data_IF_486044181492
#
_entry.id   IF_486044181492
#
_cell.length_a   1.000
_cell.length_b   1.000
_cell.length_c   1.000
_cell.angle_alpha   90.00
_cell.angle_beta   90.00
_cell.angle_gamma   90.00
#
_symmetry.space_group_name_H-M   'P 1'
#
loop_
_entity.id
_entity.type
_entity.pdbx_description
1 polymer ?
#
# COMPACT_ATOMS: atom_id res chain seq x y z
N UNK A 1 -56.56 26.72 66.10
CA UNK A 1 -56.10 26.13 65.19
C UNK A 1 -55.13 26.76 63.81
N UNK A 2 -53.91 26.39 64.43
CA UNK A 2 -52.60 27.35 62.90
C UNK A 2 -52.12 26.02 62.57
N UNK A 3 -51.87 25.83 61.25
CA UNK A 3 -51.33 24.92 61.05
C UNK A 3 -50.03 25.33 60.87
N UNK A 4 -49.01 24.85 60.96
CA UNK A 4 -47.28 25.69 60.81
C UNK A 4 -46.95 24.03 59.41
N UNK A 5 -46.48 24.80 58.46
CA UNK A 5 -45.78 24.20 57.34
C UNK A 5 -44.24 23.97 57.41
N UNK A 6 -43.65 23.42 57.66
CA UNK A 6 -41.83 23.42 57.85
C UNK A 6 -41.36 23.25 56.47
N UNK A 7 -41.03 24.09 55.78
CA UNK A 7 -40.21 24.03 54.65
C UNK A 7 -38.97 23.24 55.14
N UNK A 8 -38.40 22.11 54.14
CA UNK A 8 -37.44 21.24 54.00
C UNK A 8 -36.61 21.87 52.73
N UNK A 9 -36.36 23.32 52.44
CA UNK A 9 -35.45 23.66 51.65
C UNK A 9 -34.11 23.83 52.18
N UNK A 10 -32.74 22.78 51.14
CA UNK A 10 -31.64 23.03 50.72
C UNK A 10 -30.56 22.23 51.96
N UNK A 11 -30.35 21.60 51.57
CA UNK A 11 -28.83 20.27 51.97
C UNK A 11 -28.46 19.65 50.63
N UNK A 12 -28.89 19.51 49.26
CA UNK A 12 -28.38 18.63 48.27
C UNK A 12 -27.82 19.16 47.00
N UNK A 13 -27.05 20.18 46.80
CA UNK A 13 -26.36 20.60 45.88
C UNK A 13 -25.13 21.67 45.46
N UNK A 14 -24.08 20.33 46.20
CA UNK A 14 -22.70 20.99 46.36
C UNK A 14 -22.10 20.06 45.90
N UNK A 15 -22.68 18.74 45.63
CA UNK A 15 -21.44 17.31 45.46
C UNK A 15 -21.30 16.79 44.13
N UNK A 16 -21.96 17.55 42.94
CA UNK A 16 -22.12 16.71 42.12
C UNK A 16 -21.21 17.51 41.32
N UNK A 17 -20.36 18.65 41.28
CA UNK A 17 -19.65 19.77 40.19
C UNK A 17 -18.27 19.70 39.98
N UNK A 18 -17.83 18.11 40.56
CA UNK A 18 -16.14 18.12 40.54
C UNK A 18 -15.60 17.26 40.45
N UNK A 19 -16.66 15.88 39.79
CA UNK A 19 -16.73 14.80 38.87
C UNK A 19 -17.07 14.51 37.50
N UNK A 20 -16.60 15.82 36.62
CA UNK A 20 -16.36 15.79 35.88
C UNK A 20 -15.42 16.91 34.94
N UNK A 21 -13.99 16.53 35.28
CA UNK A 21 -13.14 17.26 34.74
C UNK A 21 -11.71 16.45 35.00
N UNK A 22 -12.08 14.93 35.05
CA UNK A 22 -10.89 14.09 34.68
C UNK A 22 -10.99 12.87 33.57
N UNK A 23 -11.45 13.58 32.12
CA UNK A 23 -11.55 13.03 30.81
C UNK A 23 -9.99 13.57 30.50
N UNK A 24 -9.31 12.26 31.21
CA UNK A 24 -8.03 11.90 30.45
C UNK A 24 -7.83 12.49 29.02
N UNK A 25 -7.03 13.91 29.03
CA UNK A 25 -6.40 14.09 27.75
C UNK A 25 -4.92 12.70 27.75
N UNK A 26 -5.58 12.03 26.96
CA UNK A 26 -5.02 10.43 26.76
C UNK A 26 -4.44 11.55 25.36
N UNK A 27 -3.27 12.20 25.42
CA UNK A 27 -3.06 12.82 23.76
C UNK A 27 -2.66 11.06 22.77
N UNK A 28 -3.71 11.71 21.93
CA UNK A 28 -3.62 10.63 20.61
C UNK A 28 -1.49 11.10 20.67
N UNK A 29 -0.80 9.98 21.14
CA UNK A 29 0.43 10.05 20.56
C UNK A 29 -0.03 9.52 19.08
N UNK A 30 0.09 10.48 17.97
CA UNK A 30 0.47 10.01 17.10
C UNK A 30 1.82 9.49 16.78
N UNK A 31 1.82 8.20 16.43
CA UNK A 31 2.80 7.21 16.38
C UNK A 31 3.15 8.03 14.59
N UNK A 32 3.61 9.46 14.84
CA UNK A 32 3.60 9.92 13.45
C UNK A 32 5.50 10.43 13.28
N UNK A 33 5.94 9.33 12.45
CA UNK A 33 7.14 9.64 11.91
C UNK A 33 8.43 8.46 12.84
N UNK A 34 8.44 7.63 12.06
CA UNK A 34 9.57 6.77 12.65
C UNK A 34 10.28 7.53 11.87
N UNK A 35 10.69 8.37 11.05
CA UNK A 35 11.23 9.14 10.67
C UNK A 35 11.69 10.66 10.52
N UNK A 36 11.95 11.70 11.42
CA UNK A 36 11.91 12.97 11.71
C UNK A 36 13.01 12.78 10.57
N UNK A 37 12.40 14.33 9.24
CA UNK A 37 13.48 14.77 9.15
C UNK A 37 13.93 14.70 7.53
N UNK A 38 13.04 13.65 6.94
CA UNK A 38 13.70 13.54 5.61
C UNK A 38 12.71 14.18 4.45
N UNK A 39 13.78 15.13 3.52
CA UNK A 39 13.09 15.95 2.55
C UNK A 39 12.45 14.59 1.81
N UNK A 40 10.85 14.96 1.53
CA UNK A 40 9.76 14.18 1.06
C UNK A 40 9.52 15.45 -0.31
N UNK A 41 10.11 14.86 -1.54
CA UNK A 41 9.59 15.24 -2.95
C UNK A 41 8.86 15.04 -3.59
N UNK A 42 7.46 15.68 -3.38
CA UNK A 42 6.13 15.87 -4.51
C UNK A 42 6.46 16.13 -5.36
N UNK A 43 6.02 15.43 -6.62
CA UNK A 43 5.48 15.13 -8.16
C UNK A 43 4.65 15.62 -8.48
N UNK A 44 4.17 16.00 -9.45
CA UNK A 44 2.92 15.74 -10.22
C UNK A 44 3.53 14.97 -11.28
N UNK A 45 3.16 13.47 -11.91
CA UNK A 45 3.33 12.69 -12.98
C UNK A 45 2.85 12.51 -13.88
N UNK A 46 1.20 12.76 -13.66
CA UNK A 46 -0.34 12.65 -14.24
C UNK A 46 -0.74 14.11 -14.29
N UNK A 47 -1.38 14.92 -15.55
CA UNK A 47 -2.30 15.43 -15.58
C UNK A 47 -3.19 15.02 -16.61
N UNK A 48 -4.59 14.12 -16.17
CA UNK A 48 -5.88 13.83 -17.23
C UNK A 48 -7.25 14.05 -17.04
N UNK A 49 -7.45 15.11 -18.09
CA UNK A 49 -8.55 15.65 -17.42
C UNK A 49 -8.50 16.80 -16.53
N UNK A 50 -9.29 16.68 -15.97
CA UNK A 50 -9.22 17.82 -14.53
C UNK A 50 -8.97 17.44 -13.37
N UNK A 51 -8.07 16.17 -13.24
CA UNK A 51 -7.27 15.38 -12.45
C UNK A 51 -5.94 15.56 -12.56
N UNK A 52 -5.10 16.38 -11.70
CA UNK A 52 -3.75 16.16 -11.02
C UNK A 52 -3.27 15.14 -10.35
N UNK A 53 -2.31 14.19 -10.78
CA UNK A 53 -1.83 13.21 -9.65
C UNK A 53 -0.59 12.96 -9.40
N UNK A 54 -0.18 13.34 -8.02
CA UNK A 54 0.91 13.71 -7.54
C UNK A 54 1.47 12.02 -6.85
N UNK A 55 3.25 11.98 -6.90
CA UNK A 55 3.49 11.37 -6.22
C UNK A 55 3.96 11.59 -4.93
N UNK A 56 4.86 11.02 -3.91
CA UNK A 56 5.80 11.55 -3.15
C UNK A 56 6.87 10.42 -2.90
N UNK A 57 8.15 11.45 -2.82
CA UNK A 57 9.58 10.84 -3.32
C UNK A 57 9.90 10.76 -1.48
N UNK A 58 10.68 10.34 -1.37
CA UNK A 58 11.82 9.94 0.13
C UNK A 58 13.46 9.16 -0.50
N UNK A 59 14.27 9.84 -0.46
CA UNK A 59 15.42 9.62 -0.73
C UNK A 59 16.14 9.02 0.55
N UNK A 60 16.97 8.38 0.56
CA UNK A 60 17.90 7.88 1.34
C UNK A 60 19.08 9.34 1.82
N UNK A 61 19.38 8.74 3.32
CA UNK A 61 20.13 9.95 3.95
C UNK A 61 21.28 10.57 3.18
N UNK A 62 22.14 9.05 2.74
CA UNK A 62 23.28 9.65 1.91
C UNK A 62 23.06 9.80 0.72
N UNK A 63 22.60 10.14 -0.35
CA UNK A 63 21.85 10.03 -1.61
C UNK A 63 22.96 10.77 -2.47
N UNK A 64 23.69 10.29 -3.06
CA UNK A 64 25.02 10.40 -4.00
C UNK A 64 24.73 10.90 -5.30
N UNK A 65 25.23 12.37 -5.87
CA UNK A 65 24.37 13.06 -7.00
C UNK A 65 24.74 11.80 -8.24
N UNK A 66 25.63 10.73 -8.80
CA UNK A 66 26.10 10.04 -9.27
C UNK A 66 25.97 8.60 -9.28
N UNK A 67 24.95 8.47 -8.09
CA UNK A 67 24.25 6.85 -7.55
C UNK A 67 23.29 6.63 -8.26
N UNK A 68 22.62 5.51 -8.72
CA UNK A 68 21.40 5.17 -8.46
C UNK A 68 21.22 3.79 -7.65
N UNK A 69 20.05 4.12 -7.19
CA UNK A 69 19.53 3.04 -6.04
C UNK A 69 18.20 2.44 -6.19
N UNK A 70 18.44 1.14 -5.67
CA UNK A 70 16.84 0.38 -5.92
C UNK A 70 15.84 1.22 -5.73
N UNK A 71 14.57 1.21 -5.77
CA UNK A 71 13.22 2.25 -5.67
C UNK A 71 12.29 1.08 -5.12
N UNK A 72 11.36 1.59 -4.31
CA UNK A 72 10.17 0.65 -4.15
C UNK A 72 8.72 1.53 -4.53
N UNK A 73 8.07 1.69 -5.05
CA UNK A 73 7.18 1.99 -5.42
C UNK A 73 5.85 1.99 -4.77
N UNK A 74 4.96 2.19 -4.18
CA UNK A 74 3.77 1.69 -2.89
C UNK A 74 2.65 2.36 -3.74
N UNK A 75 1.19 1.58 -3.52
CA UNK A 75 0.18 2.05 -3.60
C UNK A 75 -0.90 1.69 -2.76
N UNK A 76 -1.52 2.61 -1.87
CA UNK A 76 -2.63 2.62 -1.13
C UNK A 76 -3.89 1.34 -1.88
N UNK A 77 -4.58 0.59 -0.26
CA UNK A 77 -5.95 0.02 -0.42
C UNK A 77 -6.77 1.18 -0.71
N UNK A 78 -7.61 0.60 -0.70
CA UNK A 78 -9.35 1.17 -0.20
C UNK A 78 -10.24 0.85 -1.33
N UNK A 79 -10.13 -0.49 -2.03
CA UNK A 79 -10.97 -1.16 -2.63
C UNK A 79 -11.43 -0.35 -4.90
N UNK A 80 -10.39 0.32 -4.72
CA UNK A 80 -10.10 1.82 -5.63
C UNK A 80 -11.39 2.74 -5.56
N UNK A 81 -12.20 2.52 -4.56
CA UNK A 81 -13.08 3.43 -3.76
C UNK A 81 -12.25 4.39 -3.42
N UNK A 82 -10.73 4.64 -3.00
CA UNK A 82 -11.04 5.83 -1.74
C UNK A 82 -9.50 5.24 -1.34
N UNK A 83 -8.67 6.40 -0.25
CA UNK A 83 -7.52 5.80 0.58
C UNK A 83 -6.69 6.83 0.32
N UNK A 84 -5.50 7.08 0.92
CA UNK A 84 -4.63 7.60 0.53
C UNK A 84 -3.15 7.06 0.46
N UNK A 85 -2.23 7.82 0.19
CA UNK A 85 -1.21 7.29 0.24
C UNK A 85 0.00 6.99 1.98
N UNK A 86 -1.09 8.10 2.60
CA UNK A 86 -0.86 8.18 4.30
C UNK A 86 -0.38 6.17 4.59
N UNK A 87 -0.86 5.50 4.11
CA UNK A 87 -1.24 3.85 4.22
C UNK A 87 0.49 3.45 4.35
N UNK A 88 1.23 4.06 3.79
CA UNK A 88 2.00 3.62 3.66
C UNK A 88 3.62 4.29 3.47
N UNK A 89 3.09 5.08 4.35
CA UNK A 89 4.60 6.46 4.70
C UNK A 89 5.61 6.04 5.59
N UNK A 90 5.16 5.02 6.69
CA UNK A 90 6.52 4.14 7.59
C UNK A 90 7.12 3.50 6.68
N UNK A 91 6.54 2.70 6.05
CA UNK A 91 7.05 1.58 5.28
C UNK A 91 7.82 2.39 4.28
N UNK A 92 7.55 3.56 3.71
CA UNK A 92 8.51 4.69 2.84
C UNK A 92 9.41 4.77 3.81
N UNK A 93 9.19 5.59 4.38
CA UNK A 93 10.13 5.93 5.32
C UNK A 93 11.31 4.88 6.01
N UNK A 94 11.26 3.88 6.27
CA UNK A 94 11.66 2.72 6.72
C UNK A 94 12.77 2.07 5.48
N UNK A 95 11.96 1.93 4.49
CA UNK A 95 12.81 1.79 3.60
C UNK A 95 13.97 2.92 2.29
N UNK A 96 13.43 4.14 3.14
CA UNK A 96 14.60 5.11 2.32
C UNK A 96 15.50 5.13 3.76
N UNK A 97 15.51 4.62 5.24
CA UNK A 97 16.85 4.59 5.91
C UNK A 97 17.17 3.40 5.31
N UNK A 98 16.67 2.44 4.69
CA UNK A 98 17.58 1.13 4.44
C UNK A 98 18.19 1.28 2.99
N UNK A 99 18.46 2.33 2.73
CA UNK A 99 19.18 2.57 1.35
C UNK A 99 18.91 2.38 -0.36
N UNK A 100 16.91 3.07 0.31
CA UNK A 100 16.19 2.73 -1.29
C UNK A 100 15.98 4.35 -1.85
N UNK A 101 15.24 4.64 -3.01
CA UNK A 101 14.30 5.53 -3.18
C UNK A 101 13.00 4.74 -2.95
N UNK A 102 12.51 5.58 -1.83
CA UNK A 102 10.58 4.84 -2.16
C UNK A 102 9.62 6.01 -2.66
N UNK A 103 8.77 5.77 -3.16
CA UNK A 103 7.51 6.34 -3.78
C UNK A 103 6.35 5.87 -3.25
N UNK A 104 5.75 6.94 -2.97
CA UNK A 104 3.85 6.56 -2.50
C UNK A 104 3.29 7.22 -3.94
N UNK A 105 2.43 6.46 -4.59
CA UNK A 105 1.80 7.06 -5.91
C UNK A 105 0.32 7.14 -5.52
N UNK A 106 -0.26 8.16 -5.48
CA UNK A 106 -1.57 8.66 -5.36
C UNK A 106 -2.18 8.13 -7.07
N UNK A 107 -3.42 7.69 -6.97
CA UNK A 107 -3.92 7.66 -8.60
C UNK A 107 -5.35 7.90 -7.87
N UNK A 108 -6.42 7.25 -9.46
CA UNK A 108 -7.60 8.34 -9.16
C UNK A 108 -8.35 6.85 -8.75
N UNK A 109 -9.39 6.73 -7.56
CA UNK A 109 -10.50 6.50 -6.92
C UNK A 109 -11.80 6.87 -7.17
N UNK A 110 -12.87 6.02 -7.16
CA UNK A 110 -14.53 6.29 -7.50
C UNK A 110 -14.10 7.60 -6.74
N UNK A 111 -14.33 7.65 -5.39
CA UNK A 111 -15.04 8.89 -4.37
C UNK A 111 -14.34 10.42 -4.76
N UNK A 112 -13.03 10.19 -5.57
CA UNK A 112 -12.27 11.28 -5.98
C UNK A 112 -12.82 11.75 -7.12
N UNK A 113 -12.82 10.94 -8.23
CA UNK A 113 -12.63 11.19 -9.38
C UNK A 113 -13.88 10.27 -10.45
N UNK A 114 -14.30 9.91 -9.97
CA UNK A 114 -15.59 8.93 -10.67
C UNK A 114 -15.35 7.99 -11.35
N UNK A 115 -13.92 7.41 -10.90
CA UNK A 115 -12.84 6.41 -11.99
C UNK A 115 -13.31 5.24 -11.66
N UNK A 116 -12.89 3.94 -12.78
CA UNK A 116 -13.09 2.66 -12.83
C UNK A 116 -11.70 1.92 -11.67
N UNK A 117 -11.63 0.75 -11.88
CA UNK A 117 -10.41 0.06 -11.56
C UNK A 117 -9.42 0.32 -12.50
N UNK A 118 -9.88 0.00 -13.93
CA UNK A 118 -9.25 0.23 -15.00
C UNK A 118 -8.53 1.50 -14.94
N UNK A 119 -9.26 3.19 -14.70
CA UNK A 119 -8.27 4.38 -14.34
C UNK A 119 -6.88 3.90 -13.68
N UNK A 120 -7.26 3.63 -12.65
CA UNK A 120 -6.33 3.09 -11.14
C UNK A 120 -5.23 2.10 -11.99
N UNK A 121 -5.54 1.64 -12.68
CA UNK A 121 -4.33 0.79 -13.17
C UNK A 121 -3.57 1.40 -14.58
N UNK A 122 -3.78 2.32 -15.66
CA UNK A 122 -3.39 3.38 -15.91
C UNK A 122 -2.69 4.46 -15.64
N UNK A 123 -3.25 4.57 -14.45
CA UNK A 123 -2.45 5.70 -13.43
C UNK A 123 -1.11 4.82 -12.98
N UNK A 124 -1.59 3.74 -12.74
CA UNK A 124 -0.43 3.03 -11.66
C UNK A 124 0.76 3.04 -12.70
N UNK A 125 0.36 2.33 -14.30
CA UNK A 125 1.58 1.83 -14.89
C UNK A 125 2.31 3.12 -15.47
N UNK A 126 1.53 4.82 -15.48
CA UNK A 126 1.97 6.11 -16.21
C UNK A 126 2.59 6.43 -14.82
N UNK A 127 2.42 6.18 -13.27
CA UNK A 127 3.58 6.23 -12.59
C UNK A 127 4.87 5.78 -12.93
N UNK A 128 4.93 4.27 -12.77
CA UNK A 128 6.43 3.68 -13.46
C UNK A 128 6.75 4.19 -14.61
N UNK A 129 6.36 4.46 -15.94
CA UNK A 129 7.04 4.78 -16.90
C UNK A 129 7.59 6.19 -16.42
N UNK A 130 6.55 7.37 -15.73
CA UNK A 130 7.34 8.33 -15.06
C UNK A 130 8.32 8.68 -14.58
N UNK A 131 8.52 7.41 -13.64
CA UNK A 131 9.97 7.41 -12.88
C UNK A 131 10.90 6.64 -13.61
N UNK A 132 10.84 5.61 -14.52
CA UNK A 132 11.84 5.58 -15.60
C UNK A 132 12.18 6.15 -16.40
N UNK A 133 11.40 7.44 -17.36
CA UNK A 133 11.61 8.56 -17.79
C UNK A 133 12.49 9.32 -16.92
N UNK A 134 12.10 9.47 -15.78
CA UNK A 134 13.35 10.70 -15.13
C UNK A 134 14.18 10.31 -13.85
N UNK A 135 14.21 8.28 -14.66
CA UNK A 135 15.27 7.52 -13.72
C UNK A 135 16.86 8.26 -13.04
N UNK A 136 17.35 9.01 -13.95
CA UNK A 136 18.33 9.57 -13.94
C UNK A 136 18.13 10.54 -12.65
N UNK A 137 17.38 11.76 -13.28
CA UNK A 137 17.18 12.96 -12.22
C UNK A 137 17.00 12.02 -10.66
N UNK A 138 16.34 11.80 -10.27
CA UNK A 138 15.19 10.62 -9.53
C UNK A 138 16.15 9.84 -9.20
N UNK A 139 17.36 9.61 -9.74
CA UNK A 139 18.43 8.37 -8.85
C UNK A 139 17.67 7.09 -8.77
N UNK A 140 17.46 6.40 -9.53
CA UNK A 140 16.27 5.80 -9.55
C UNK A 140 17.37 4.37 -10.89
N UNK A 141 17.61 3.12 -10.10
CA UNK A 141 18.23 1.90 -10.61
C UNK A 141 16.48 1.41 -11.48
N UNK A 142 16.84 1.73 -12.70
CA UNK A 142 15.32 1.09 -13.64
C UNK A 142 15.84 -0.65 -13.39
N UNK A 143 16.45 -1.21 -13.37
CA UNK A 143 16.74 -2.57 -12.80
C UNK A 143 16.35 -3.57 -12.00
N UNK A 144 16.15 -2.17 -10.85
CA UNK A 144 16.15 -2.61 -9.11
C UNK A 144 14.64 -2.16 -8.60
N UNK A 145 13.48 -1.87 -9.49
CA UNK A 145 12.57 -1.41 -9.14
C UNK A 145 11.76 -2.74 -8.53
N UNK A 146 10.96 -2.29 -7.47
CA UNK A 146 9.86 -2.99 -6.84
C UNK A 146 8.61 -1.99 -6.93
N UNK A 147 7.36 -2.59 -7.31
CA UNK A 147 6.36 -2.50 -7.13
C UNK A 147 5.58 -3.12 -5.70
N UNK A 148 4.74 -2.12 -4.87
CA UNK A 148 4.36 -3.09 -3.33
C UNK A 148 3.27 -2.16 -3.27
N UNK A 149 2.40 -2.70 -2.41
CA UNK A 149 0.52 -2.49 -1.90
C UNK A 149 0.07 -3.00 -1.36
N UNK A 150 -1.30 -2.74 -0.83
CA UNK A 150 -1.99 -3.40 -0.02
C UNK A 150 -3.57 -3.37 -0.59
N UNK A 151 -4.14 -4.41 -0.78
CA UNK A 151 -5.74 -4.84 -1.07
C UNK A 151 -5.97 -4.37 -2.91
N UNK A 152 -6.50 -3.73 -3.09
CA UNK A 152 -6.82 -2.66 -4.35
C UNK A 152 -5.25 -2.29 -4.80
N UNK A 153 -4.42 -1.68 -3.81
CA UNK A 153 -2.81 -1.19 -3.96
C UNK A 153 -2.04 -2.38 -4.58
N UNK A 154 -2.39 -3.74 -3.96
CA UNK A 154 -1.13 -4.95 -4.16
C UNK A 154 -1.94 -5.13 -5.87
N UNK A 155 -3.57 -4.92 -5.74
CA UNK A 155 -3.34 -5.63 -7.56
C UNK A 155 -3.25 -4.57 -8.75
N UNK A 156 -2.74 -3.26 -8.04
CA UNK A 156 -1.86 -2.09 -9.02
C UNK A 156 -0.39 -2.37 -8.89
N UNK A 157 0.06 -2.89 -8.16
CA UNK A 157 1.23 -3.55 -8.18
C UNK A 157 1.71 -4.74 -9.06
N UNK A 158 0.55 -5.62 -8.73
CA UNK A 158 0.83 -7.10 -9.71
C UNK A 158 0.48 -6.33 -10.98
N UNK A 159 -0.24 -5.40 -11.09
CA UNK A 159 -0.75 -5.21 -12.61
C UNK A 159 -0.11 -4.70 -13.30
N UNK A 160 0.76 -3.40 -12.91
CA UNK A 160 2.32 -2.76 -14.15
C UNK A 160 2.82 -3.84 -14.11
N UNK A 161 3.28 -5.14 -13.37
CA UNK A 161 4.29 -5.76 -13.22
C UNK A 161 3.73 -6.86 -14.63
N UNK A 162 2.38 -7.67 -14.62
CA UNK A 162 1.64 -8.86 -15.03
C UNK A 162 0.75 -8.50 -16.33
N UNK A 163 0.36 -7.20 -16.23
CA UNK A 163 -0.49 -7.04 -17.14
C UNK A 163 -0.04 -6.53 -18.41
N UNK A 164 -0.19 -6.84 -19.89
CA UNK A 164 0.22 -6.13 -21.11
C UNK A 164 -0.66 -5.07 -21.80
N UNK A 165 -2.06 -5.02 -21.30
CA UNK A 165 -2.72 -3.78 -21.77
C UNK A 165 -3.01 -3.07 -20.96
N UNK A 166 -4.28 -2.30 -20.82
CA UNK A 166 -4.84 -1.09 -20.25
C UNK A 166 -3.83 -0.29 -19.59
N UNK A 167 -3.39 0.53 -20.66
CA UNK A 167 -2.42 1.68 -20.75
C UNK A 167 -3.24 2.83 -20.48
N UNK A 168 -2.64 4.19 -20.49
CA UNK A 168 -3.23 5.52 -20.39
C UNK A 168 -2.98 5.80 -22.40
N UNK A 169 -3.67 6.43 -23.32
CA UNK A 169 -3.94 6.75 -24.27
C UNK A 169 -2.62 7.92 -24.58
N UNK A 170 -2.15 8.54 -23.53
CA UNK A 170 -1.04 9.40 -23.69
C UNK A 170 0.51 9.39 -23.04
N UNK A 171 0.20 7.44 -22.61
CA UNK A 171 1.35 6.95 -22.05
C UNK A 171 2.65 6.25 -23.51
N UNK A 172 3.36 7.13 -23.30
CA UNK A 172 4.48 5.94 -24.40
C UNK A 172 4.88 4.79 -23.95
N UNK A 173 4.08 4.70 -24.72
CA UNK A 173 4.66 2.79 -24.24
C UNK A 173 5.38 1.73 -24.55
N UNK A 174 6.21 2.74 -25.48
CA UNK A 174 7.76 1.79 -25.56
C UNK A 174 8.49 2.00 -24.22
N UNK A 175 8.02 2.51 -23.02
CA UNK A 175 8.62 2.64 -22.03
C UNK A 175 7.58 1.69 -21.13
N UNK A 176 9.00 0.44 -20.89
CA UNK A 176 7.82 -0.61 -20.58
C UNK A 176 7.51 -0.28 -18.79
N UNK A 177 6.45 -1.04 -18.15
CA UNK A 177 6.00 -1.17 -16.75
C UNK A 177 6.68 -2.38 -16.18
N UNK A 178 7.89 -2.88 -16.75
CA UNK A 178 8.16 -4.09 -15.68
C UNK A 178 8.79 -3.46 -14.72
N UNK A 179 8.36 -4.37 -13.70
CA UNK A 179 9.69 -4.36 -12.31
C UNK A 179 10.34 -5.41 -11.58
N UNK A 180 11.37 -5.68 -11.22
CA UNK A 180 12.16 -6.64 -11.02
C UNK A 180 12.06 -7.60 -9.36
N UNK A 181 10.86 -6.78 -8.62
CA UNK A 181 9.55 -7.72 -7.65
C UNK A 181 8.62 -7.08 -7.66
N UNK A 182 7.89 -8.04 -6.68
CA UNK A 182 6.79 -7.46 -6.20
C UNK A 182 6.75 -7.63 -4.74
N UNK A 183 6.00 -6.88 -3.78
CA UNK A 183 5.76 -7.31 -2.77
C UNK A 183 3.72 -7.22 -2.50
N UNK A 184 3.28 -7.67 -1.90
CA UNK A 184 1.82 -7.68 -2.07
C UNK A 184 1.33 -8.25 -0.60
N UNK A 185 0.84 -7.41 0.03
CA UNK A 185 -0.17 -7.42 1.37
C UNK A 185 -1.38 -7.40 0.77
N UNK A 186 -2.19 -8.14 1.26
CA UNK A 186 -3.61 -8.61 1.46
C UNK A 186 -4.12 -8.78 0.19
N UNK A 187 -3.49 -9.05 -1.45
CA UNK A 187 -3.67 -8.48 -2.56
C UNK A 187 -4.91 -8.79 -3.14
N UNK A 188 -5.05 -8.13 -3.86
CA UNK A 188 -6.13 -8.54 -4.83
C UNK A 188 -5.24 -9.03 -5.92
N UNK A 189 -5.54 -10.41 -6.68
CA UNK A 189 -4.84 -10.59 -7.59
C UNK A 189 -5.77 -11.19 -8.50
N UNK A 190 -6.99 -11.94 -8.43
CA UNK A 190 -8.21 -12.42 -8.81
C UNK A 190 -9.49 -11.67 -8.90
N UNK A 191 -9.97 -11.16 -10.14
CA UNK A 191 -10.94 -10.62 -10.99
C UNK A 191 -12.22 -11.96 -11.29
N UNK A 192 -11.56 -12.64 -11.50
CA UNK A 192 -12.66 -13.92 -11.71
C UNK A 192 -13.82 -13.75 -11.42
N UNK A 193 -15.07 -14.90 -11.75
CA UNK A 193 -16.20 -15.17 -11.49
C UNK A 193 -16.22 -16.14 -10.45
N UNK A 194 -14.97 -17.02 -9.66
CA UNK A 194 -14.95 -17.74 -9.22
C UNK A 194 -14.56 -17.53 -7.36
N UNK A 195 -15.00 -18.57 -6.59
CA UNK A 195 -14.97 -18.16 -4.71
C UNK A 195 -13.56 -17.04 -4.42
N UNK A 196 -12.73 -16.89 -5.11
CA UNK A 196 -11.41 -15.90 -5.18
C UNK A 196 -11.53 -14.55 -5.92
N UNK A 197 -12.64 -14.42 -6.55
CA UNK A 197 -12.67 -13.66 -7.18
C UNK A 197 -13.14 -12.31 -6.21
N UNK A 198 -12.36 -11.18 -6.77
CA UNK A 198 -12.90 -9.89 -5.91
C UNK A 198 -13.65 -8.91 -6.74
N UNK A 199 -14.92 -8.41 -6.80
CA UNK A 199 -15.52 -7.73 -7.43
C UNK A 199 -15.29 -7.85 -8.45
N UNK A 200 -15.63 -9.14 -8.95
CA UNK A 200 -15.92 -9.60 -10.82
C UNK A 200 -16.71 -8.15 -11.27
N UNK A 201 -18.13 -8.31 -10.66
CA UNK A 201 -18.90 -7.46 -11.29
C UNK A 201 -18.68 -6.31 -11.61
N UNK A 202 -18.04 -5.34 -10.99
CA UNK A 202 -17.10 -4.46 -11.58
C UNK A 202 -16.21 -4.49 -12.49
N UNK A 203 -15.84 -5.47 -13.06
CA UNK A 203 -14.66 -5.73 -14.03
C UNK A 203 -15.47 -6.22 -15.04
N UNK A 204 -16.69 -7.17 -15.35
CA UNK A 204 -17.68 -7.58 -16.47
C UNK A 204 -16.55 -8.58 -17.06
N UNK A 205 -16.92 -8.91 -17.88
CA UNK A 205 -16.15 -10.13 -18.69
C UNK A 205 -14.96 -9.65 -19.34
N UNK A 206 -14.65 -8.51 -19.28
CA UNK A 206 -13.65 -8.32 -19.56
C UNK A 206 -12.42 -8.42 -18.45
N UNK A 207 -12.55 -9.03 -17.74
CA UNK A 207 -11.82 -9.20 -16.15
C UNK A 207 -10.52 -9.77 -16.59
N UNK A 208 -10.15 -10.61 -17.77
CA UNK A 208 -9.07 -11.71 -17.84
C UNK A 208 -7.85 -10.19 -18.03
N UNK A 209 -8.18 -9.25 -18.77
CA UNK A 209 -7.64 -7.91 -19.26
C UNK A 209 -7.00 -7.13 -17.91
N UNK A 210 -7.53 -7.29 -16.70
CA UNK A 210 -7.44 -6.65 -15.71
C UNK A 210 -6.93 -7.35 -14.72
N UNK A 211 -7.22 -8.77 -14.22
CA UNK A 211 -6.74 -9.75 -13.38
C UNK A 211 -5.43 -10.21 -13.19
N UNK A 212 -4.67 -9.77 -12.89
CA UNK A 212 -3.36 -10.54 -12.65
C UNK A 212 -2.93 -11.49 -12.41
N UNK A 213 -3.93 -12.38 -11.40
CA UNK A 213 -3.56 -14.13 -11.52
C UNK A 213 -3.49 -14.65 -12.61
N UNK A 214 -4.55 -14.44 -13.78
CA UNK A 214 -4.65 -14.74 -15.26
C UNK A 214 -3.77 -14.55 -16.42
N UNK A 215 -3.08 -13.54 -15.84
CA UNK A 215 -1.65 -12.55 -16.39
C UNK A 215 -0.12 -13.23 -16.57
N UNK A 216 -0.23 -14.64 -14.93
CA UNK A 216 0.88 -14.83 -15.00
C UNK A 216 1.53 -15.66 -16.04
N UNK A 217 2.62 -14.97 -16.61
CA UNK A 217 4.08 -15.99 -17.31
C UNK A 217 5.15 -15.94 -17.09
N UNK A 218 5.78 -16.72 -18.31
CA UNK A 218 7.22 -16.73 -17.73
C UNK A 218 7.87 -15.50 -18.09
N UNK A 219 9.07 -15.25 -16.98
CA UNK A 219 9.92 -13.59 -16.85
C UNK A 219 8.76 -12.86 -15.77
N UNK A 220 7.76 -13.34 -15.23
CA UNK A 220 7.06 -12.70 -13.91
C UNK A 220 8.16 -12.48 -12.91
N UNK A 221 8.06 -11.21 -12.16
CA UNK A 221 8.67 -10.59 -10.98
C UNK A 221 8.90 -11.78 -9.99
N UNK A 222 9.82 -12.21 -9.02
CA UNK A 222 9.79 -12.64 -7.96
C UNK A 222 8.76 -11.89 -6.98
N UNK A 223 8.07 -12.52 -6.21
CA UNK A 223 6.96 -11.92 -5.33
C UNK A 223 6.86 -12.71 -4.17
N UNK A 224 6.79 -11.94 -3.26
CA UNK A 224 6.50 -11.81 -1.52
C UNK A 224 4.75 -11.46 -2.03
N UNK A 225 4.11 -12.67 -1.17
CA UNK A 225 2.57 -12.35 -0.86
C UNK A 225 2.29 -12.77 0.25
N UNK A 226 1.84 -11.65 1.17
CA UNK A 226 2.13 -11.14 2.93
C UNK A 226 0.45 -11.26 3.30
N UNK A 227 -0.24 -12.51 3.71
CA UNK A 227 -1.97 -12.43 4.19
C UNK A 227 -2.04 -13.23 5.27
N UNK A 228 -2.83 -12.70 5.89
CA UNK A 228 -3.46 -12.98 7.59
C UNK A 228 -4.24 -14.31 6.97
N UNK A 229 -4.86 -15.35 7.48
CA UNK A 229 -5.56 -16.41 7.20
C UNK A 229 -7.17 -16.23 7.83
N UNK A 230 -7.25 -15.00 8.35
CA UNK A 230 -8.53 -14.94 8.36
C UNK A 230 -9.06 -13.04 7.79
N UNK A 231 -8.67 -13.81 7.06
CA UNK A 231 -8.63 -12.13 5.67
C UNK A 231 -9.83 -12.68 5.07
N UNK A 232 -11.22 -11.70 5.33
CA UNK A 232 -12.62 -11.82 4.56
C UNK A 232 -12.87 -11.64 3.73
N UNK A 233 -11.60 -11.09 2.95
CA UNK A 233 -11.85 -10.31 1.74
C UNK A 233 -11.26 -11.29 0.27
N UNK A 234 -9.87 -11.95 0.96
CA UNK A 234 -8.89 -12.42 0.43
C UNK A 234 -8.45 -13.74 0.68
N UNK A 235 -9.11 -14.83 0.16
CA UNK A 235 -8.88 -16.08 0.78
C UNK A 235 -7.45 -16.07 0.60
N UNK A 236 -7.14 -17.42 1.74
CA UNK A 236 -5.59 -18.04 1.18
C UNK A 236 -5.63 -18.75 0.09
N UNK A 237 -6.91 -19.68 -0.57
CA UNK A 237 -6.96 -20.52 -1.40
C UNK A 237 -6.49 -19.12 -2.72
N UNK A 238 -6.67 -18.17 -2.37
CA UNK A 238 -6.43 -17.18 -3.49
C UNK A 238 -4.45 -17.24 -3.48
N UNK A 239 -4.05 -17.23 -2.56
CA UNK A 239 -2.58 -16.74 -2.51
C UNK A 239 -1.64 -18.44 -2.83
N UNK A 240 -2.83 -19.22 -2.88
CA UNK A 240 -1.97 -20.79 -2.93
C UNK A 240 -2.03 -20.79 -4.73
N UNK A 241 -3.16 -20.19 -5.16
CA UNK A 241 -3.11 -20.04 -6.36
C UNK A 241 -2.26 -19.27 -7.55
N UNK A 242 -2.15 -18.19 -6.81
CA UNK A 242 -0.98 -17.47 -7.30
C UNK A 242 0.33 -18.02 -7.17
N UNK A 243 0.73 -18.41 -6.39
CA UNK A 243 1.84 -19.10 -6.10
C UNK A 243 2.12 -20.16 -6.73
N UNK A 244 0.74 -21.17 -7.27
CA UNK A 244 1.04 -22.17 -7.71
C UNK A 244 1.43 -21.84 -9.27
N UNK A 245 0.67 -20.91 -9.64
CA UNK A 245 1.42 -20.14 -11.20
C UNK A 245 2.11 -19.81 -11.23
N UNK A 246 2.68 -19.06 -10.35
CA UNK A 246 4.29 -18.43 -10.53
C UNK A 246 5.22 -19.29 -10.36
N UNK A 247 4.81 -20.71 -9.53
CA UNK A 247 6.07 -22.13 -9.80
C UNK A 247 5.65 -22.72 -11.23
N UNK A 248 4.54 -22.91 -11.46
CA UNK A 248 4.78 -23.39 -12.91
C UNK A 248 5.02 -22.55 -13.80
N UNK A 249 5.21 -21.41 -14.08
CA UNK A 249 6.10 -20.73 -14.76
C UNK A 249 7.42 -20.57 -14.78
N UNK A 250 7.98 -20.89 -13.37
CA UNK A 250 9.45 -21.10 -13.02
C UNK A 250 10.05 -19.77 -12.02
N UNK A 251 8.94 -18.85 -11.79
CA UNK A 251 9.04 -17.67 -10.42
C UNK A 251 9.26 -17.57 -9.30
N UNK A 252 10.04 -17.15 -8.77
CA UNK A 252 10.38 -17.02 -7.36
C UNK A 252 8.72 -16.73 -6.74
N UNK A 253 8.11 -17.19 -5.78
CA UNK A 253 6.84 -16.68 -4.99
C UNK A 253 6.78 -17.04 -3.81
N UNK A 254 7.07 -16.16 -2.80
CA UNK A 254 6.70 -16.79 -0.99
C UNK A 254 5.70 -15.99 -0.79
N UNK A 255 4.74 -17.05 0.00
CA UNK A 255 3.71 -16.86 0.53
C UNK A 255 3.69 -16.93 2.10
N UNK A 256 3.58 -15.67 2.67
CA UNK A 256 3.95 -15.73 4.27
C UNK A 256 2.10 -15.73 4.79
N UNK A 257 1.52 -16.57 5.58
CA UNK A 257 0.26 -16.88 6.35
C UNK A 257 0.10 -16.17 7.85
N UNK A 258 -0.03 -15.12 8.43
CA UNK A 258 -0.18 -15.07 9.23
C UNK A 258 -1.50 -16.00 10.16
N UNK A 259 -1.66 -16.37 10.80
CA UNK A 259 -2.04 -16.98 11.89
C UNK A 259 -3.10 -15.95 12.73
N UNK A 260 -4.65 -15.89 12.63
CA UNK A 260 -5.76 -14.96 13.22
C UNK A 260 -5.59 -13.54 12.54
N UNK A 261 -4.92 -13.28 11.85
CA UNK A 261 -5.04 -12.20 11.26
C UNK A 261 -6.03 -12.02 10.17
N UNK A 262 -6.53 -10.26 10.25
CA UNK A 262 -7.54 -9.94 9.14
C UNK A 262 -7.15 -9.40 7.92
N UNK A 263 -8.25 -8.81 7.22
CA UNK A 263 -7.32 -7.86 6.41
C UNK A 263 -6.91 -6.64 7.10
N UNK A 264 -5.70 -6.15 5.89
CA UNK A 264 -4.95 -4.64 6.35
C UNK A 264 -4.19 -5.10 7.49
N UNK A 265 -4.24 -6.35 8.23
CA UNK A 265 -3.83 -6.38 9.44
C UNK A 265 -1.90 -5.87 9.82
N UNK A 266 -1.37 -5.71 8.67
CA UNK A 266 -0.07 -4.96 8.17
C UNK A 266 0.20 -3.44 8.63
N UNK A 267 -0.68 -2.67 8.50
CA UNK A 267 -1.23 -1.14 9.36
C UNK A 267 -0.40 -0.84 10.08
N UNK A 268 -0.10 -0.21 10.89
CA UNK A 268 0.02 0.48 11.99
C UNK A 268 -1.10 0.41 12.48
N UNK A 269 -1.62 0.13 13.77
CA UNK A 269 -2.97 0.61 14.56
C UNK A 269 -2.43 1.19 15.59
N UNK A 270 -3.70 1.93 16.04
CA UNK A 270 -3.86 2.73 17.80
C UNK A 270 -3.12 1.87 18.47
N UNK A 271 -3.33 0.72 18.60
CA UNK A 271 -3.14 -0.27 19.83
C UNK A 271 -2.13 -1.39 19.51
N UNK A 272 -1.20 -1.47 18.40
CA UNK A 272 -0.45 -2.04 18.15
C UNK A 272 0.50 -2.01 16.60
N UNK A 273 1.39 -1.54 16.43
CA UNK A 273 2.62 -1.96 15.84
C UNK A 273 3.46 -3.44 15.03
N UNK A 274 2.98 -3.95 16.13
CA UNK A 274 3.29 -5.74 15.94
C UNK A 274 3.56 -5.72 14.46
N UNK A 275 2.85 -6.07 13.93
CA UNK A 275 2.52 -6.67 12.78
C UNK A 275 2.84 -6.07 11.42
N UNK A 276 3.04 -4.80 11.73
CA UNK A 276 4.11 -3.75 11.00
C UNK A 276 5.46 -3.92 10.96
N UNK A 277 5.55 -4.30 12.10
CA UNK A 277 6.99 -4.65 12.02
C UNK A 277 7.70 -5.71 11.73
N UNK A 278 6.63 -6.89 12.11
CA UNK A 278 6.67 -7.91 11.58
C UNK A 278 7.04 -8.43 9.88
N UNK A 279 6.40 -7.39 9.46
CA UNK A 279 6.01 -7.99 7.65
C UNK A 279 6.88 -7.22 7.31
N UNK A 280 6.86 -5.62 7.48
CA UNK A 280 8.22 -4.81 7.11
C UNK A 280 9.86 -5.60 7.26
N UNK A 281 10.16 -6.18 8.27
CA UNK A 281 11.30 -7.40 8.64
C UNK A 281 11.31 -8.59 7.55
N UNK A 282 10.40 -9.03 7.36
CA UNK A 282 10.13 -9.90 6.07
C UNK A 282 10.33 -9.51 5.31
N UNK A 283 9.79 -8.30 4.54
CA UNK A 283 9.76 -7.41 2.83
C UNK A 283 11.83 -7.34 2.57
N UNK A 284 12.08 -6.55 4.34
CA UNK A 284 13.60 -5.91 4.20
C UNK A 284 14.57 -7.53 3.85
N UNK A 285 14.74 -8.61 4.66
CA UNK A 285 14.73 -10.16 4.44
C UNK A 285 14.61 -10.15 2.92
N UNK A 286 13.48 -10.49 2.13
CA UNK A 286 12.98 -11.19 0.97
C UNK A 286 13.81 -9.80 0.30
N UNK A 287 13.85 -8.47 0.03
CA UNK A 287 14.47 -7.40 -0.75
C UNK A 287 16.19 -7.60 -0.78
N UNK A 288 16.90 -7.45 0.66
CA UNK A 288 18.02 -8.08 0.80
C UNK A 288 18.67 -9.44 -0.14
N UNK A 289 17.35 -10.17 0.00
CA UNK A 289 18.01 -12.20 -0.74
C UNK A 289 17.72 -11.88 -2.29
N UNK A 290 17.59 -10.69 -2.73
CA UNK A 290 16.96 -9.86 -4.23
C UNK A 290 18.64 -9.09 -4.53
N UNK A 291 19.33 -8.62 -3.69
CA UNK A 291 20.35 -7.69 -3.53
C UNK A 291 20.14 -6.49 -3.40
N UNK A 292 19.08 -5.82 -3.12
CA UNK A 292 18.55 -4.43 -3.00
C UNK A 292 18.89 -3.81 -1.77
N UNK A 293 19.03 -4.48 -0.64
CA UNK A 293 19.41 -4.09 0.94
C UNK A 293 20.37 -4.65 1.03
N UNK A 294 21.31 -3.88 1.74
CA UNK A 294 22.50 -4.51 2.92
C UNK A 294 22.51 -4.85 3.98
N UNK A 295 23.09 -5.48 4.94
CA UNK A 295 22.87 -5.78 6.37
C UNK A 295 21.44 -6.50 6.93
N UNK A 296 21.54 -6.17 8.15
CA UNK A 296 20.31 -7.01 8.29
C UNK A 296 19.33 -5.98 8.67
N UNK A 297 17.80 -6.11 8.72
CA UNK A 297 16.65 -5.54 9.01
C UNK A 297 16.82 -4.94 10.32
N UNK A 298 16.32 -3.07 10.41
CA UNK A 298 16.95 -2.37 11.46
C UNK A 298 15.76 -1.84 12.04
N UNK A 299 14.42 -2.84 12.48
CA UNK A 299 13.40 -2.70 13.12
C UNK A 299 13.40 -4.01 13.99
#
# INVERSE_FOLDING_TARGET
>A
MKNRKQNYFTKWNMFLLVMFLCVSVYGQKKFSSIIPGKEVKELIYKIVDADTLKMELYFPDNLKKNKKYPTIVFYYGGGWNGGTVDQFRDQAGYFASRGMVTVLVDYRVKSRHGSTPYESVKDAKSAIRYLKEHAKELHIDKKKMVASGGSAGGHLAAAVALLPGVNESTDDVSINTKVSALVLYNSVVDNGPGPGGFQHERMGEAYLTISPIHNIKKGAPPTMFILGDKDHLIPVSVADDYKARMDAVGSRCEVLIYEGQGHGFFNIRVDTDEYYMITTREVDKFLSSLGYIKGEPTL
#
